data_IF_163336108858
#
_entry.id   IF_163336108858
#
_cell.length_a   1.000
_cell.length_b   1.000
_cell.length_c   1.000
_cell.angle_alpha   90.00
_cell.angle_beta   90.00
_cell.angle_gamma   90.00
#
_symmetry.space_group_name_H-M   'P 1'
#
loop_
_entity.id
_entity.type
_entity.pdbx_description
1 polymer ?
#
# COMPACT_ATOMS: atom_id res chain seq x y z
N UNK A 1 -23.39 3.72 6.15
CA UNK A 1 -22.55 4.51 7.25
C UNK A 1 -21.65 5.72 6.37
N UNK A 2 -21.74 6.49 6.82
CA UNK A 2 -21.33 7.80 6.06
C UNK A 2 -19.96 7.88 6.52
N UNK A 3 -18.60 6.95 6.13
CA UNK A 3 -17.35 7.30 6.30
C UNK A 3 -17.16 9.17 5.35
N UNK A 4 -17.10 9.82 6.25
CA UNK A 4 -16.70 11.45 6.06
C UNK A 4 -15.41 11.36 5.58
N UNK A 5 -15.27 11.61 4.63
CA UNK A 5 -13.65 12.17 3.89
C UNK A 5 -12.55 12.50 4.67
N UNK A 6 -12.54 13.04 5.66
CA UNK A 6 -11.55 13.54 6.49
C UNK A 6 -11.12 12.08 7.55
N UNK A 7 -11.66 11.02 7.50
CA UNK A 7 -11.54 9.47 7.83
C UNK A 7 -10.52 8.97 6.87
N UNK A 8 -10.68 8.94 5.46
CA UNK A 8 -9.93 8.42 4.62
C UNK A 8 -8.35 9.27 4.73
N UNK A 9 -8.02 10.57 4.95
CA UNK A 9 -7.38 11.34 4.94
C UNK A 9 -6.65 10.89 6.31
N UNK A 10 -7.07 11.16 7.26
CA UNK A 10 -6.47 10.85 8.76
C UNK A 10 -5.65 9.67 8.70
N UNK A 11 -6.28 8.47 7.98
CA UNK A 11 -5.60 6.58 7.70
C UNK A 11 -4.53 7.21 6.77
N UNK A 12 -5.03 7.61 5.31
CA UNK A 12 -3.57 8.24 4.75
C UNK A 12 -2.22 8.96 4.87
N UNK A 13 -2.54 9.40 5.78
CA UNK A 13 -1.66 10.12 6.39
C UNK A 13 -0.89 9.37 7.44
N UNK A 14 -0.91 8.47 7.98
CA UNK A 14 -0.37 7.89 9.17
C UNK A 14 -0.25 6.23 8.70
N UNK A 15 -1.18 5.03 8.16
CA UNK A 15 -0.95 4.01 8.13
C UNK A 15 0.42 2.96 7.15
N UNK A 16 0.08 4.00 6.18
CA UNK A 16 0.77 3.61 5.03
C UNK A 16 2.34 3.82 5.65
N UNK A 17 2.58 4.88 5.54
CA UNK A 17 3.48 5.79 6.20
C UNK A 17 4.19 4.82 7.52
N UNK A 18 3.48 4.39 8.36
CA UNK A 18 4.30 3.58 9.26
C UNK A 18 4.54 2.35 8.91
N UNK A 19 3.66 1.57 7.96
CA UNK A 19 4.54 0.42 7.90
C UNK A 19 5.35 0.14 6.60
N UNK A 20 5.70 1.86 5.82
CA UNK A 20 6.57 1.60 5.02
C UNK A 20 7.69 1.86 5.76
N UNK A 21 8.17 2.43 6.64
CA UNK A 21 8.98 2.56 7.94
C UNK A 21 9.70 1.31 8.11
N UNK A 22 8.80 0.96 9.09
CA UNK A 22 8.68 -0.23 9.77
C UNK A 22 9.45 -1.48 8.87
N UNK A 23 9.04 -1.71 6.94
CA UNK A 23 9.57 -2.30 6.24
C UNK A 23 11.23 -1.98 6.14
N UNK A 24 11.03 -0.46 5.68
CA UNK A 24 12.45 -0.39 5.68
C UNK A 24 13.47 -0.62 6.66
N UNK A 25 13.31 -0.43 8.05
CA UNK A 25 13.96 -0.47 9.01
C UNK A 25 14.44 -1.93 9.07
N UNK A 26 13.44 -2.94 9.39
CA UNK A 26 13.48 -4.53 9.05
C UNK A 26 14.28 -4.84 7.60
N UNK A 27 14.18 -4.35 6.80
CA UNK A 27 15.06 -5.05 5.55
C UNK A 27 16.57 -4.63 5.80
N UNK A 28 16.79 -3.55 6.32
CA UNK A 28 18.18 -2.47 6.22
C UNK A 28 19.04 -3.42 7.96
N UNK A 29 18.23 -3.65 8.69
CA UNK A 29 18.88 -4.44 9.73
C UNK A 29 19.25 -5.50 9.71
N UNK A 30 18.46 -6.13 8.59
CA UNK A 30 19.22 -7.76 8.51
C UNK A 30 18.15 -8.58 9.47
N UNK A 31 16.33 -8.05 9.47
CA UNK A 31 15.27 -8.50 10.51
C UNK A 31 14.78 -9.20 9.57
N UNK A 32 13.62 -10.09 10.49
CA UNK A 32 12.59 -10.99 9.68
C UNK A 32 11.90 -10.75 8.10
N UNK A 33 12.43 -11.25 7.20
CA UNK A 33 12.12 -10.80 5.64
C UNK A 33 10.87 -10.96 5.89
N UNK A 34 10.06 -11.97 6.10
CA UNK A 34 8.33 -12.07 5.87
C UNK A 34 7.60 -11.13 6.77
N UNK A 35 8.18 -10.53 7.77
CA UNK A 35 7.67 -9.26 8.76
C UNK A 35 8.01 -8.07 7.42
N UNK A 36 9.27 -8.02 7.07
CA UNK A 36 9.13 -6.39 6.42
C UNK A 36 8.62 -6.42 5.29
N UNK A 37 8.30 -7.86 4.41
CA UNK A 37 7.45 -7.94 3.01
C UNK A 37 6.21 -7.80 3.82
N UNK A 38 5.44 -8.40 4.97
CA UNK A 38 4.36 -7.79 5.05
C UNK A 38 4.06 -6.83 5.55
N UNK A 39 5.40 -5.82 5.73
CA UNK A 39 4.74 -4.35 6.20
C UNK A 39 4.88 -3.63 5.06
N UNK A 40 5.66 -4.00 4.33
CA UNK A 40 5.35 -3.57 2.53
C UNK A 40 4.48 -3.76 1.70
N UNK A 41 3.85 -4.79 2.10
CA UNK A 41 2.61 -5.06 1.48
C UNK A 41 1.30 -4.26 2.06
N UNK A 42 1.44 -4.04 3.68
CA UNK A 42 0.29 -3.88 3.83
C UNK A 42 0.29 -2.38 3.57
N UNK A 43 1.57 -1.37 3.93
CA UNK A 43 1.59 -0.24 2.94
C UNK A 43 1.01 0.18 1.75
N UNK A 44 1.21 -0.77 1.11
CA UNK A 44 0.72 -0.59 -0.37
C UNK A 44 -0.71 -0.38 -0.51
N UNK A 45 -0.76 -1.80 -0.12
CA UNK A 45 -2.41 -1.80 0.41
C UNK A 45 -3.76 -0.79 0.55
N UNK A 46 -3.18 -0.21 1.50
CA UNK A 46 -3.13 1.07 2.30
C UNK A 46 -3.44 1.87 1.72
N UNK A 47 -2.71 2.27 0.92
CA UNK A 47 -2.57 3.26 0.24
C UNK A 47 -3.42 3.27 -1.23
N UNK A 48 -3.16 2.13 -1.51
CA UNK A 48 -4.44 1.79 -2.71
C UNK A 48 -5.87 1.78 -2.07
N UNK A 49 -6.41 1.55 -0.95
CA UNK A 49 -7.61 1.48 -0.33
C UNK A 49 -7.93 3.25 -0.30
N UNK A 50 -6.81 4.03 -0.03
CA UNK A 50 -7.37 5.39 -0.06
C UNK A 50 -7.39 5.80 -1.39
N UNK A 51 -7.06 5.13 -1.91
CA UNK A 51 -7.08 5.75 -4.05
C UNK A 51 -8.38 5.36 -4.38
N UNK A 52 -8.86 4.16 -4.09
CA UNK A 52 -9.94 3.39 -4.35
C UNK A 52 -11.26 4.01 -3.94
N UNK A 53 -10.79 4.66 -2.79
CA UNK A 53 -11.97 5.35 -1.72
C UNK A 53 -12.18 6.73 -2.64
N UNK A 54 -11.10 7.44 -2.75
CA UNK A 54 -11.19 8.44 -3.56
C UNK A 54 -11.62 8.55 -4.55
N UNK A 55 -11.05 7.83 -5.58
CA UNK A 55 -11.51 7.47 -7.07
C UNK A 55 -12.98 7.17 -7.63
N UNK A 56 -12.94 5.70 -6.75
CA UNK A 56 -13.97 4.99 -6.97
C UNK A 56 -14.94 4.59 -6.54
N UNK A 57 -15.21 5.45 -5.12
CA UNK A 57 -16.03 5.52 -3.73
C UNK A 57 -16.03 4.30 -3.15
N UNK A 58 -15.10 3.21 -4.13
CA UNK A 58 -15.57 1.34 -3.43
C UNK A 58 -15.15 1.37 -2.00
N UNK A 59 -16.03 1.39 -0.92
CA UNK A 59 -15.76 0.98 0.71
C UNK A 59 -15.61 -0.14 0.97
N UNK A 60 -15.09 -1.04 0.04
CA UNK A 60 -14.47 -2.57 0.19
C UNK A 60 -13.54 -2.97 1.22
N UNK A 61 -13.67 -3.44 2.20
CA UNK A 61 -12.38 -4.13 2.88
C UNK A 61 -11.48 -4.75 2.52
N UNK A 62 -11.89 -5.66 1.06
CA UNK A 62 -10.84 -6.32 0.50
C UNK A 62 -9.75 -6.42 0.04
N UNK A 63 -9.06 -6.64 0.26
CA UNK A 63 -7.67 -6.19 -0.82
C UNK A 63 -7.75 -6.76 -2.22
N UNK A 64 -8.67 -8.33 -2.77
CA UNK A 64 -8.76 -8.48 -3.93
C UNK A 64 -9.70 -7.84 -4.72
N UNK A 65 -11.17 -6.96 -3.75
CA UNK A 65 -12.12 -5.93 -4.68
C UNK A 65 -10.99 -4.84 -4.95
N UNK A 66 -10.10 -4.23 -3.84
CA UNK A 66 -9.26 -2.90 -4.33
C UNK A 66 -8.15 -3.39 -5.02
N UNK A 67 -7.46 -4.31 -5.59
CA UNK A 67 -6.65 -4.48 -5.84
C UNK A 67 -7.15 -4.70 -7.93
N UNK A 68 -8.73 -5.25 -8.07
CA UNK A 68 -9.09 -5.42 -9.42
C UNK A 68 -10.21 -4.05 -9.51
N UNK A 69 -10.36 -3.19 -8.63
CA UNK A 69 -10.52 -1.78 -9.23
C UNK A 69 -9.49 -0.80 -9.54
N UNK A 70 -8.73 -0.64 -8.69
CA UNK A 70 -6.98 -0.09 -8.91
C UNK A 70 -6.72 -0.52 -10.53
N UNK A 71 -7.17 -2.38 -10.66
CA UNK A 71 -6.47 -2.13 -12.25
C UNK A 71 -7.44 -1.78 -13.46
N UNK A 72 -8.89 -1.49 -12.91
CA UNK A 72 -9.99 -1.37 -14.16
C UNK A 72 -9.93 0.45 -14.40
N UNK A 73 -9.10 1.36 -12.67
CA UNK A 73 -8.76 2.23 -13.52
C UNK A 73 -7.44 2.40 -14.00
N UNK A 74 -7.34 1.74 -14.44
CA UNK A 74 -5.62 1.60 -15.37
C UNK A 74 -4.67 2.45 -14.60
N UNK A 75 -4.21 2.33 -12.96
CA UNK A 75 -4.15 3.29 -12.49
C UNK A 75 -2.35 2.58 -12.79
N UNK A 76 -1.08 3.94 -12.79
CA UNK A 76 -0.11 3.44 -13.10
C UNK A 76 0.91 2.47 -12.27
N UNK A 77 0.34 2.24 -10.51
CA UNK A 77 0.89 1.29 -9.62
C UNK A 77 0.40 0.36 -9.39
N UNK A 78 -1.36 -0.09 -11.04
CA UNK A 78 -1.37 -1.82 -10.96
C UNK A 78 -0.94 -2.82 -10.77
N UNK A 79 0.43 -2.70 -11.26
CA UNK A 79 1.64 -3.73 -10.82
C UNK A 79 2.46 -3.28 -9.14
N UNK A 80 2.33 -2.58 -8.96
CA UNK A 80 3.07 -2.65 -7.60
C UNK A 80 1.11 -3.34 -6.22
N UNK A 81 0.36 -2.80 -6.28
CA UNK A 81 -0.87 -3.30 -5.97
C UNK A 81 -0.82 -4.73 -6.19
N UNK A 82 -0.92 -5.19 -7.06
CA UNK A 82 -0.78 -6.75 -7.86
C UNK A 82 0.42 -7.40 -6.97
N UNK A 83 1.26 -7.03 -6.58
CA UNK A 83 2.51 -7.54 -6.28
C UNK A 83 2.47 -7.51 -4.54
N UNK A 84 1.48 -6.46 -4.00
CA UNK A 84 1.31 -6.64 -2.59
C UNK A 84 0.05 -7.36 -2.52
N UNK A 85 -0.37 -7.64 -2.91
CA UNK A 85 -1.65 -8.51 -2.82
C UNK A 85 -1.10 -10.13 -3.57
N UNK A 86 -0.18 -10.11 -4.34
CA UNK A 86 0.44 -11.69 -4.59
C UNK A 86 1.04 -12.40 -3.20
N UNK A 87 2.07 -11.21 -2.40
CA UNK A 87 2.71 -11.28 -1.41
C UNK A 87 1.88 -11.99 -0.34
N UNK A 88 0.79 -11.12 -0.26
CA UNK A 88 -0.17 -11.19 1.17
C UNK A 88 -1.06 -12.81 0.90
N UNK A 89 -1.52 -13.39 -0.31
CA UNK A 89 -1.61 -15.29 -1.08
C UNK A 89 -0.76 -15.96 -0.30
N UNK A 90 1.01 -15.15 -0.79
CA UNK A 90 1.95 -16.54 -0.80
C UNK A 90 2.34 -16.32 0.50
N UNK A 91 1.84 -15.72 1.99
CA UNK A 91 2.12 -15.84 2.84
C UNK A 91 3.63 -14.70 3.42
N UNK A 92 3.22 -13.97 2.43
CA UNK A 92 4.89 -12.96 2.63
C UNK A 92 5.89 -13.33 2.05
N UNK A 93 6.53 -14.44 1.52
CA UNK A 93 7.09 -15.43 0.70
C UNK A 93 7.99 -14.12 -0.26
N UNK A 94 8.86 -14.01 -0.08
CA UNK A 94 9.73 -13.52 -1.21
C UNK A 94 11.25 -12.87 -0.42
N UNK A 95 12.27 -12.48 -1.57
CA UNK A 95 13.49 -12.75 -1.17
C UNK A 95 13.73 -10.94 -0.90
N UNK A 96 15.09 -10.86 -0.45
CA UNK A 96 15.16 -9.30 -0.03
C UNK A 96 15.71 -8.76 -1.13
N UNK A 97 16.33 -9.20 -2.60
CA UNK A 97 16.02 -8.26 -3.80
C UNK A 97 15.18 -7.48 -3.58
N UNK A 98 14.18 -8.81 -3.56
CA UNK A 98 12.55 -8.25 -4.68
C UNK A 98 12.16 -7.33 -3.54
N UNK A 99 12.14 -7.52 -2.51
CA UNK A 99 11.56 -6.92 -1.47
C UNK A 99 12.05 -5.19 -1.31
N UNK A 100 12.96 -5.21 -1.86
CA UNK A 100 13.94 -4.37 -1.57
C UNK A 100 13.65 -2.87 -2.50
N UNK A 101 13.71 -3.94 -4.29
CA UNK A 101 13.30 -3.15 -5.47
C UNK A 101 11.74 -2.65 -5.08
N UNK A 102 10.97 -2.98 -3.59
CA UNK A 102 9.37 -2.44 -4.16
C UNK A 102 9.51 -1.21 -3.13
N UNK A 103 10.52 -1.07 -2.27
CA UNK A 103 10.37 0.10 -1.37
C UNK A 103 10.33 1.76 -1.88
N UNK A 104 11.22 1.69 -2.62
CA UNK A 104 11.19 2.93 -3.79
C UNK A 104 9.76 3.56 -4.59
N UNK A 105 9.27 2.11 -5.19
CA UNK A 105 7.66 2.57 -5.73
C UNK A 105 6.82 2.69 -4.93
N UNK A 106 6.73 2.21 -3.69
CA UNK A 106 6.26 2.17 -2.47
C UNK A 106 6.25 3.71 -1.73
N UNK A 107 7.35 3.99 -1.44
CA UNK A 107 7.45 5.46 -0.94
C UNK A 107 6.80 6.66 -2.30
N UNK A 108 7.37 6.28 -3.72
CA UNK A 108 6.56 7.37 -4.33
C UNK A 108 5.26 7.32 -4.59
N UNK A 109 4.58 6.22 -4.55
CA UNK A 109 3.14 5.24 -4.63
C UNK A 109 2.34 6.62 -3.43
N UNK A 110 3.13 6.64 -2.23
CA UNK A 110 2.34 7.49 -1.39
C UNK A 110 2.38 8.68 -1.16
N UNK A 111 3.68 9.24 -1.41
CA UNK A 111 4.04 10.65 -1.83
C UNK A 111 3.08 11.04 -2.66
N UNK A 112 2.93 10.87 -3.68
CA UNK A 112 2.63 11.17 -4.92
C UNK A 112 0.69 11.15 -4.71
N UNK A 113 0.04 10.36 -3.59
CA UNK A 113 -1.55 10.29 -3.01
C UNK A 113 -1.37 10.91 -2.31
N UNK A 114 -0.66 11.24 -1.66
CA UNK A 114 -0.57 12.75 -0.88
C UNK A 114 -0.72 13.75 -0.63
N UNK A 115 -0.05 14.12 -1.97
CA UNK A 115 0.27 15.26 -2.35
C UNK A 115 -0.70 15.84 -3.71
N UNK A 116 -1.36 14.80 -4.37
CA UNK A 116 -2.51 14.61 -5.23
C UNK A 116 -4.01 15.03 -3.84
N UNK A 117 -4.12 14.70 -2.95
CA UNK A 117 -5.03 14.86 -1.61
C UNK A 117 -4.96 15.40 -0.88
N UNK A 118 -3.35 16.73 -1.34
CA UNK A 118 -3.62 17.51 -0.06
C UNK A 118 -3.54 16.90 1.45
N UNK A 119 -2.80 15.73 1.65
CA UNK A 119 -3.04 15.54 2.84
C UNK A 119 -1.79 15.39 3.07
N UNK A 120 -1.37 16.05 5.34
CA UNK A 120 -0.51 16.27 5.47
C UNK A 120 0.27 15.59 6.72
#
# INVERSE_FOLDING_TARGET
>A
MKYNEGLIDEWLSFAPKYHLTQSEIMINNGEDLRKSTYALSRAILQTARGVDWKEDKNTSSSYKSITQSIKKMRHPQSSLVKWALEKRQNNFKSTTRETKTKLKPARKFLDTIMKKYEIK
#
